data_IF_804232086972
#
_entry.id   IF_804232086972
#
_cell.length_a   1.000
_cell.length_b   1.000
_cell.length_c   1.000
_cell.angle_alpha   90.00
_cell.angle_beta   90.00
_cell.angle_gamma   90.00
#
_symmetry.space_group_name_H-M   'P 1'
#
loop_
_entity.id
_entity.type
_entity.pdbx_description
1 polymer ?
#
# COMPACT_ATOMS: atom_id res chain seq x y z
N UNK A 1 -34.81 12.86 26.10
CA UNK A 1 -36.01 12.58 25.31
C UNK A 1 -36.46 11.32 24.71
N UNK A 2 -37.43 10.59 25.57
CA UNK A 2 -37.44 9.07 25.23
C UNK A 2 -37.75 8.70 24.03
N UNK A 3 -38.84 9.33 22.86
CA UNK A 3 -38.53 8.84 21.67
C UNK A 3 -37.53 8.72 20.92
N UNK A 4 -36.63 9.82 20.97
CA UNK A 4 -35.04 10.07 20.30
C UNK A 4 -34.14 8.57 20.78
N UNK A 5 -34.25 8.19 22.05
CA UNK A 5 -33.67 7.30 22.72
C UNK A 5 -34.30 6.00 22.11
N UNK A 6 -35.70 5.85 21.83
CA UNK A 6 -36.33 4.69 21.27
C UNK A 6 -35.77 4.31 19.52
N UNK A 7 -35.56 5.74 19.07
CA UNK A 7 -35.46 5.51 17.73
C UNK A 7 -34.19 5.07 17.39
N UNK A 8 -32.86 6.07 18.14
CA UNK A 8 -31.40 5.69 18.51
C UNK A 8 -31.38 3.72 18.62
N UNK A 9 -32.04 3.29 19.27
CA UNK A 9 -31.54 2.08 20.21
C UNK A 9 -32.55 1.49 18.58
N UNK A 10 -33.16 1.71 17.37
CA UNK A 10 -33.77 0.39 16.77
C UNK A 10 -32.81 1.32 15.68
N UNK A 11 -32.46 2.18 15.41
CA UNK A 11 -31.16 2.47 14.43
C UNK A 11 -29.63 1.48 14.53
N UNK A 12 -29.88 1.47 15.55
CA UNK A 12 -28.24 0.59 15.87
C UNK A 12 -28.95 -1.09 15.69
N UNK A 13 -29.79 -1.09 16.09
CA UNK A 13 -30.09 -2.70 16.31
C UNK A 13 -29.87 -3.10 14.50
N UNK A 14 -30.37 -2.22 13.45
CA UNK A 14 -30.63 -2.38 12.08
C UNK A 14 -29.13 -2.50 11.50
N UNK A 15 -28.43 -1.17 12.17
CA UNK A 15 -27.23 -1.06 11.78
C UNK A 15 -26.62 -2.36 12.11
N UNK A 16 -26.69 -3.00 13.14
CA UNK A 16 -25.68 -3.95 13.55
C UNK A 16 -26.36 -5.06 12.54
N UNK A 17 -27.28 -5.26 12.30
CA UNK A 17 -27.70 -6.57 11.49
C UNK A 17 -27.32 -6.67 9.94
N UNK A 18 -27.19 -5.15 9.66
CA UNK A 18 -27.04 -4.87 7.85
C UNK A 18 -25.15 -5.08 7.85
N UNK A 19 -24.43 -4.37 8.70
CA UNK A 19 -23.09 -4.73 8.50
C UNK A 19 -22.27 -5.44 9.68
N UNK A 20 -22.58 -6.76 9.92
CA UNK A 20 -22.48 -7.60 10.14
C UNK A 20 -20.64 -8.13 9.97
N UNK A 21 -19.65 -8.18 10.33
CA UNK A 21 -18.18 -8.53 10.55
C UNK A 21 -18.27 -10.40 10.64
N UNK A 22 -17.34 -10.52 9.52
CA UNK A 22 -17.30 -12.25 9.61
C UNK A 22 -15.30 -12.50 9.61
N UNK A 23 -14.76 -13.11 9.95
CA UNK A 23 -13.57 -13.72 10.15
C UNK A 23 -13.18 -13.73 8.17
N UNK A 24 -12.08 -12.70 7.65
CA UNK A 24 -11.96 -13.11 6.54
C UNK A 24 -11.01 -14.30 6.11
N UNK A 25 -10.07 -14.33 7.26
CA UNK A 25 -9.12 -15.66 6.68
C UNK A 25 -8.18 -15.48 8.45
N UNK A 26 -8.16 -16.32 8.75
CA UNK A 26 -7.12 -16.85 9.77
C UNK A 26 -6.26 -15.64 10.07
N UNK A 27 -6.15 -15.19 11.29
CA UNK A 27 -4.87 -14.08 11.34
C UNK A 27 -5.22 -12.63 10.83
N UNK A 28 -6.28 -12.65 9.82
CA UNK A 28 -6.69 -10.95 9.32
C UNK A 28 -7.87 -10.67 10.02
N UNK A 29 -7.56 -9.13 10.07
CA UNK A 29 -8.91 -8.21 10.74
C UNK A 29 -10.25 -8.94 10.36
N UNK A 30 -11.28 -8.74 11.19
CA UNK A 30 -12.65 -9.30 10.89
C UNK A 30 -12.57 -8.24 9.47
N UNK A 31 -13.42 -8.67 8.58
CA UNK A 31 -14.07 -7.57 7.17
C UNK A 31 -15.60 -8.11 6.97
N UNK A 32 -16.28 -7.22 6.05
CA UNK A 32 -17.63 -7.52 5.73
C UNK A 32 -17.48 -8.96 4.74
N UNK A 33 -18.75 -9.78 4.50
CA UNK A 33 -18.31 -11.09 3.77
C UNK A 33 -18.37 -10.86 2.74
N UNK A 34 -17.84 -11.24 1.56
CA UNK A 34 -17.49 -11.05 0.22
C UNK A 34 -18.64 -11.70 -0.15
N UNK A 35 -19.58 -10.50 -1.27
CA UNK A 35 -20.97 -10.37 -2.13
C UNK A 35 -22.18 -9.82 -1.07
N UNK A 36 -22.02 -9.58 0.01
CA UNK A 36 -22.99 -8.79 0.63
C UNK A 36 -23.02 -7.50 0.24
N UNK A 37 -24.49 -6.93 -0.22
CA UNK A 37 -24.29 -6.35 -0.82
C UNK A 37 -24.71 -4.70 -0.51
N UNK A 38 -23.72 -3.85 -0.43
CA UNK A 38 -23.52 -2.73 -0.06
C UNK A 38 -24.57 -1.90 0.37
N UNK A 39 -24.88 -1.05 1.25
CA UNK A 39 -26.05 0.32 1.05
C UNK A 39 -25.54 1.05 0.00
N UNK A 40 -26.82 1.50 -0.74
CA UNK A 40 -25.94 2.98 -1.84
C UNK A 40 -24.90 3.78 -0.99
N UNK A 41 -25.42 4.51 0.22
CA UNK A 41 -24.36 5.23 0.71
C UNK A 41 -23.16 4.64 1.63
N UNK A 42 -22.80 3.41 1.21
CA UNK A 42 -21.22 3.00 1.14
C UNK A 42 -20.84 2.86 -0.02
N UNK A 43 -21.54 2.16 -1.01
CA UNK A 43 -20.77 2.10 -2.32
C UNK A 43 -20.64 3.31 -2.68
N UNK A 44 -19.70 2.86 -4.42
CA UNK A 44 -18.97 4.28 -5.19
C UNK A 44 -20.09 4.56 -5.96
N UNK A 45 -20.32 5.83 -6.29
CA UNK A 45 -21.22 6.72 -7.03
C UNK A 45 -21.04 5.98 -8.48
N UNK A 46 -21.79 6.41 -9.37
CA UNK A 46 -21.77 5.55 -10.43
C UNK A 46 -20.66 6.54 -11.50
N UNK A 47 -20.11 7.50 -11.24
CA UNK A 47 -19.25 8.22 -11.57
C UNK A 47 -17.76 8.03 -11.18
N UNK A 48 -17.81 7.68 -10.02
CA UNK A 48 -16.74 7.76 -8.85
C UNK A 48 -16.01 5.38 -9.69
N UNK A 49 -17.44 4.87 -9.54
CA UNK A 49 -17.09 3.74 -9.86
C UNK A 49 -16.55 3.24 -11.37
N UNK A 50 -16.81 3.79 -12.11
CA UNK A 50 -17.25 3.97 -14.02
C UNK A 50 -15.58 4.61 -13.95
N UNK A 51 -15.07 5.93 -13.23
CA UNK A 51 -13.75 6.18 -13.01
C UNK A 51 -12.64 5.19 -13.14
N UNK A 52 -12.85 4.10 -11.55
CA UNK A 52 -11.99 2.95 -11.21
C UNK A 52 -11.82 2.56 -12.18
N UNK A 53 -13.10 1.57 -12.40
CA UNK A 53 -12.71 0.58 -14.02
C UNK A 53 -12.51 0.65 -14.98
N UNK A 54 -12.71 2.00 -15.42
CA UNK A 54 -11.96 2.66 -16.59
C UNK A 54 -10.79 3.16 -16.58
N UNK A 55 -9.54 3.88 -15.74
CA UNK A 55 -8.33 3.79 -15.57
C UNK A 55 -7.98 2.51 -14.95
N UNK A 56 -8.49 1.52 -14.33
CA UNK A 56 -7.22 0.30 -14.23
C UNK A 56 -7.55 -0.70 -14.98
N UNK A 57 -8.69 -0.56 -16.20
CA UNK A 57 -8.84 -1.32 -17.58
C UNK A 57 -7.89 -0.85 -18.57
N UNK A 58 -7.73 0.89 -18.88
CA UNK A 58 -6.76 1.94 -19.75
C UNK A 58 -5.62 1.35 -19.03
N UNK A 59 -5.32 1.28 -17.84
CA UNK A 59 -3.91 0.73 -17.57
C UNK A 59 -3.18 -0.35 -17.77
N UNK A 60 -3.92 -1.72 -17.88
CA UNK A 60 -3.60 -3.17 -18.31
C UNK A 60 -4.33 -3.46 -19.34
N UNK A 61 -4.08 -3.22 -21.10
CA UNK A 61 -4.32 -3.31 -21.85
C UNK A 61 -4.37 -4.59 -22.40
N UNK A 62 -5.85 -5.36 -22.77
CA UNK A 62 -5.34 -6.84 -23.38
C UNK A 62 -4.30 -7.00 -24.07
N UNK A 63 -3.21 -7.90 -23.60
CA UNK A 63 -1.82 -8.09 -24.71
C UNK A 63 -0.62 -7.64 -23.72
N UNK A 64 -0.85 -7.39 -22.60
CA UNK A 64 0.15 -6.84 -22.18
C UNK A 64 1.14 -8.08 -21.30
N UNK A 65 2.63 -8.27 -22.60
CA UNK A 65 3.29 -9.29 -22.26
C UNK A 65 3.54 -9.96 -20.73
N UNK A 66 3.33 -10.95 -19.73
CA UNK A 66 3.91 -11.21 -18.70
C UNK A 66 5.05 -10.92 -18.82
N UNK A 67 5.53 -9.74 -17.76
CA UNK A 67 6.64 -9.47 -17.62
C UNK A 67 7.52 -10.56 -17.32
N UNK A 68 9.09 -11.11 -17.90
CA UNK A 68 9.85 -11.90 -17.75
C UNK A 68 10.67 -11.61 -16.47
N UNK A 69 10.48 -12.13 -15.51
CA UNK A 69 11.57 -11.56 -13.89
C UNK A 69 12.53 -11.49 -14.01
N UNK A 70 13.67 -11.24 -15.53
CA UNK A 70 14.77 -10.62 -15.57
C UNK A 70 14.77 -9.27 -15.53
N UNK A 71 15.13 -8.69 -14.48
CA UNK A 71 15.57 -7.24 -14.84
C UNK A 71 17.11 -7.35 -14.33
N UNK A 72 17.88 -6.80 -15.07
CA UNK A 72 18.09 -5.70 -16.28
C UNK A 72 20.15 -6.07 -16.65
N UNK A 73 20.58 -6.07 -17.78
CA UNK A 73 21.17 -4.73 -17.91
C UNK A 73 20.26 -4.08 -19.35
N UNK A 74 19.68 -2.65 -18.45
CA UNK A 74 19.56 -1.77 -17.76
C UNK A 74 17.86 -1.61 -18.32
N UNK A 75 17.09 -1.32 -17.11
CA UNK A 75 16.14 -0.89 -16.83
C UNK A 75 14.99 -0.98 -17.70
N UNK A 76 13.73 -1.56 -17.75
CA UNK A 76 13.00 -1.29 -18.61
C UNK A 76 11.93 -0.18 -18.74
N UNK A 77 11.62 0.38 -19.64
CA UNK A 77 10.77 1.32 -19.74
C UNK A 77 9.50 1.09 -19.16
N UNK A 78 9.16 1.82 -18.13
CA UNK A 78 7.93 1.89 -17.57
C UNK A 78 6.57 2.55 -17.73
N UNK A 79 6.07 1.97 -18.12
CA UNK A 79 4.50 2.21 -19.40
C UNK A 79 4.29 3.85 -18.14
N UNK A 80 4.37 4.84 -19.27
CA UNK A 80 4.62 6.41 -19.30
C UNK A 80 3.08 6.53 -18.63
N UNK A 81 2.91 7.17 -17.11
CA UNK A 81 1.37 7.50 -16.47
C UNK A 81 1.43 7.32 -15.08
N UNK A 82 2.88 7.15 -14.53
CA UNK A 82 2.69 7.35 -12.57
C UNK A 82 2.95 8.88 -12.20
N UNK A 83 2.57 9.34 -11.44
CA UNK A 83 2.76 10.78 -11.33
C UNK A 83 4.35 11.13 -10.17
N UNK A 84 5.14 10.17 -10.29
CA UNK A 84 6.36 10.29 -9.99
C UNK A 84 7.23 10.11 -11.36
N UNK A 85 7.77 11.57 -11.78
CA UNK A 85 8.52 11.29 -12.83
C UNK A 85 9.39 9.93 -13.26
N UNK A 86 9.06 8.93 -13.66
CA UNK A 86 9.21 7.77 -13.35
C UNK A 86 11.02 7.99 -14.23
N UNK A 87 11.35 8.49 -14.89
CA UNK A 87 12.80 9.38 -15.38
C UNK A 87 13.65 9.55 -14.28
N UNK A 88 13.07 10.23 -12.90
CA UNK A 88 13.87 10.63 -11.68
C UNK A 88 14.41 9.24 -11.35
N UNK A 89 13.46 8.16 -10.60
CA UNK A 89 13.29 7.03 -10.37
C UNK A 89 14.32 6.23 -11.33
N UNK A 90 14.29 6.28 -12.46
CA UNK A 90 15.39 5.57 -13.24
C UNK A 90 16.58 5.80 -12.74
N UNK A 91 16.92 7.23 -13.43
CA UNK A 91 18.30 7.69 -13.31
C UNK A 91 18.77 7.51 -11.92
N UNK A 92 18.21 7.66 -10.66
CA UNK A 92 18.78 7.80 -9.42
C UNK A 92 18.28 6.32 -8.55
N UNK A 93 17.76 5.09 -9.16
CA UNK A 93 17.38 3.99 -8.30
C UNK A 93 19.07 3.26 -7.63
N UNK A 94 19.83 3.39 -8.65
CA UNK A 94 21.02 2.66 -8.03
C UNK A 94 21.66 3.51 -7.27
N UNK A 95 21.74 4.97 -6.58
CA UNK A 95 22.81 6.18 -6.02
C UNK A 95 21.84 5.29 -4.45
N UNK A 96 22.20 4.83 -3.48
CA UNK A 96 22.31 4.86 -2.08
C UNK A 96 21.62 5.90 -0.91
N UNK A 97 22.19 7.42 -1.69
CA UNK A 97 21.11 8.42 -1.05
C UNK A 97 19.98 8.40 -0.96
N UNK A 98 19.57 8.23 -2.53
CA UNK A 98 18.10 8.12 -3.22
C UNK A 98 17.64 6.98 -2.61
N UNK A 99 17.90 5.69 -2.43
CA UNK A 99 17.94 4.81 -1.97
C UNK A 99 17.23 4.92 -0.35
N UNK A 100 18.35 5.51 0.40
CA UNK A 100 17.98 6.07 2.14
C UNK A 100 16.84 6.96 1.98
N UNK A 101 16.74 7.92 1.43
CA UNK A 101 15.70 8.65 1.24
C UNK A 101 14.35 8.35 1.25
N UNK A 102 14.14 7.43 0.64
CA UNK A 102 12.45 6.48 0.48
C UNK A 102 12.05 6.01 1.50
N UNK A 103 13.25 5.87 2.79
CA UNK A 103 12.56 5.36 4.13
C UNK A 103 12.02 6.87 4.73
N UNK A 104 12.13 7.73 4.49
CA UNK A 104 11.80 9.03 4.60
C UNK A 104 10.05 9.65 4.04
N UNK A 105 10.75 10.00 2.48
CA UNK A 105 10.20 10.25 2.29
C UNK A 105 9.02 9.56 0.69
N UNK A 106 9.52 8.57 0.77
CA UNK A 106 9.17 7.54 -0.30
C UNK A 106 7.80 7.17 -0.16
N UNK A 107 7.31 5.91 -0.51
CA UNK A 107 6.03 5.54 -0.37
C UNK A 107 5.87 4.87 0.73
N UNK A 108 7.14 4.56 1.56
CA UNK A 108 6.50 3.96 2.70
C UNK A 108 7.38 4.14 3.98
N UNK A 109 6.88 5.36 4.36
CA UNK A 109 7.90 6.25 5.51
C UNK A 109 7.62 6.10 6.67
N UNK A 110 7.73 4.39 7.23
CA UNK A 110 6.60 4.37 8.58
C UNK A 110 8.03 3.07 9.38
N UNK A 111 8.85 2.73 8.57
CA UNK A 111 9.92 1.77 8.77
C UNK A 111 10.85 1.83 9.52
N UNK A 112 11.59 3.03 9.34
CA UNK A 112 12.93 3.40 9.80
C UNK A 112 12.92 3.87 11.11
N UNK A 113 13.54 2.99 11.75
CA UNK A 113 13.86 3.39 13.24
C UNK A 113 15.36 3.61 14.10
N UNK A 114 15.52 4.58 14.57
CA UNK A 114 17.17 4.44 15.01
C UNK A 114 17.08 3.69 15.86
N UNK A 115 18.29 2.55 15.45
CA UNK A 115 19.33 1.34 16.06
C UNK A 115 20.18 1.57 16.99
N UNK A 116 19.58 1.57 18.80
CA UNK A 116 20.60 1.63 19.35
C UNK A 116 21.58 0.29 19.74
N UNK A 117 21.01 -0.87 19.33
CA UNK A 117 21.97 -1.64 19.46
C UNK A 117 21.89 -2.84 18.17
N UNK A 118 22.85 -3.69 17.97
CA UNK A 118 22.39 -4.37 16.40
C UNK A 118 21.60 -5.42 17.14
N UNK A 119 21.15 -5.82 16.33
CA UNK A 119 20.28 -6.75 16.62
C UNK A 119 21.40 -8.02 16.16
N UNK A 120 21.11 -9.30 17.20
CA UNK A 120 21.78 -10.36 17.32
C UNK A 120 22.25 -10.93 16.48
N UNK A 121 20.84 -11.18 15.95
CA UNK A 121 20.93 -11.95 13.93
C UNK A 121 21.27 -11.46 12.79
N UNK A 122 21.75 -10.29 13.22
CA UNK A 122 22.54 -9.58 12.35
C UNK A 122 23.19 -8.88 12.49
N UNK A 123 24.62 -9.49 12.22
CA UNK A 123 26.07 -9.71 13.02
C UNK A 123 26.80 -8.84 11.86
N UNK A 124 26.49 -7.47 11.91
CA UNK A 124 27.86 -6.43 10.82
C UNK A 124 28.37 -6.37 11.77
N UNK A 125 29.90 -6.30 11.85
CA UNK A 125 30.85 -6.31 12.53
C UNK A 125 31.55 -4.90 11.99
N UNK A 126 32.71 -4.17 12.28
CA UNK A 126 33.02 -2.67 12.69
C UNK A 126 34.00 -2.32 11.25
N UNK A 127 34.88 -3.59 10.57
CA UNK A 127 35.38 -3.60 9.71
C UNK A 127 34.32 -3.83 8.58
N UNK A 128 33.32 -4.47 8.38
CA UNK A 128 32.21 -3.99 7.36
C UNK A 128 31.69 -2.77 6.81
N UNK A 129 31.61 -2.20 8.06
CA UNK A 129 31.40 -0.44 7.79
C UNK A 129 31.90 0.36 7.94
N UNK A 130 33.63 0.28 8.00
CA UNK A 130 34.57 0.94 8.03
C UNK A 130 34.78 1.96 6.87
N UNK A 131 34.35 1.81 5.54
CA UNK A 131 34.58 2.46 4.48
C UNK A 131 33.08 3.68 4.21
N UNK A 132 32.19 2.92 5.10
CA UNK A 132 31.19 4.05 4.65
C UNK A 132 31.30 4.95 6.52
N UNK A 133 31.76 4.32 7.20
CA UNK A 133 32.09 5.76 8.47
C UNK A 133 33.20 6.46 8.42
N UNK A 134 34.02 6.63 7.50
CA UNK A 134 35.30 6.96 7.51
C UNK A 134 36.12 7.08 8.53
N UNK A 135 37.45 7.44 8.24
CA UNK A 135 38.80 7.03 9.61
C UNK A 135 38.19 7.40 11.19
N UNK A 136 38.12 7.07 11.85
CA UNK A 136 38.64 6.91 12.89
C UNK A 136 39.45 8.60 13.72
#
# INVERSE_FOLDING_TARGET
>A
HPRLQRQRRRHLVQQRRRYRLAPFAPGLPWALPLGTPLDPDLSYSLPKATAFYLRGSAACPPGVPQVSPRCPPGVPRCPQGVPAPPEYVVQHWQEDAFFGEQFLSGVNPVLLRRCPRLPPNFPVTAPMVAPSLGPD
#
